data_IF_630409623578
#
_entry.id   IF_630409623578
#
_cell.length_a   1.000
_cell.length_b   1.000
_cell.length_c   1.000
_cell.angle_alpha   90.00
_cell.angle_beta   90.00
_cell.angle_gamma   90.00
#
_symmetry.space_group_name_H-M   'P 1'
#
loop_
_entity.id
_entity.type
_entity.pdbx_description
1 polymer ?
#
# COMPACT_ATOMS: atom_id res chain seq x y z
N UNK A 1 14.69 15.37 5.45
CA UNK A 1 14.51 13.52 5.45
C UNK A 1 16.23 13.08 5.14
N UNK A 2 16.68 13.23 4.03
CA UNK A 2 17.43 12.91 4.10
C UNK A 2 18.77 12.82 5.14
N UNK A 3 19.13 14.11 5.96
CA UNK A 3 19.98 14.22 7.00
C UNK A 3 19.52 13.27 7.86
N UNK A 4 18.22 13.29 8.63
CA UNK A 4 17.47 12.00 9.54
C UNK A 4 18.18 10.52 9.41
N UNK A 5 17.78 10.44 7.69
CA UNK A 5 17.85 8.73 7.57
C UNK A 5 19.21 8.88 7.62
N UNK A 6 20.67 9.69 6.92
CA UNK A 6 21.97 9.38 7.14
C UNK A 6 22.42 9.51 8.45
N UNK A 7 21.78 10.15 9.55
CA UNK A 7 22.01 9.90 10.77
C UNK A 7 21.01 8.18 11.45
N UNK A 8 20.68 8.23 10.76
CA UNK A 8 19.96 6.81 11.27
C UNK A 8 20.71 5.26 11.04
N UNK A 9 21.41 5.79 8.98
CA UNK A 9 22.54 4.70 8.77
C UNK A 9 23.32 4.41 9.55
N UNK A 10 24.40 5.44 10.13
CA UNK A 10 24.99 5.83 10.69
C UNK A 10 25.26 5.23 12.44
N UNK A 11 24.33 5.54 13.09
CA UNK A 11 24.17 4.99 14.14
C UNK A 11 23.94 3.35 14.24
N UNK A 12 23.31 2.64 12.75
CA UNK A 12 22.78 1.33 12.98
C UNK A 12 24.47 0.92 11.53
N UNK A 13 25.49 1.52 11.56
CA UNK A 13 25.91 1.55 10.55
C UNK A 13 27.20 -0.31 10.63
N UNK A 14 27.09 -0.40 12.72
CA UNK A 14 28.01 -1.43 12.93
C UNK A 14 27.01 -2.82 13.59
N UNK A 15 25.79 -2.27 13.30
CA UNK A 15 24.43 -3.17 14.05
C UNK A 15 24.56 -4.50 13.07
N UNK A 16 24.86 -5.87 14.03
CA UNK A 16 24.67 -6.99 12.98
C UNK A 16 23.15 -7.44 13.01
N UNK A 17 22.74 -6.82 13.49
CA UNK A 17 21.25 -7.19 13.32
C UNK A 17 20.07 -5.65 12.74
N UNK A 18 20.50 -4.69 13.24
CA UNK A 18 19.46 -3.81 11.93
C UNK A 18 20.09 -3.31 10.89
N UNK A 19 19.44 -3.16 9.73
CA UNK A 19 20.08 -2.03 8.76
C UNK A 19 19.01 -1.32 8.22
N UNK A 20 19.89 0.01 8.01
CA UNK A 20 18.94 0.74 7.43
C UNK A 20 19.30 0.92 5.35
N UNK A 21 18.76 1.23 4.56
CA UNK A 21 19.13 1.09 3.69
C UNK A 21 18.83 1.96 2.76
N UNK A 22 18.52 2.24 1.61
CA UNK A 22 18.18 2.93 0.54
C UNK A 22 18.19 2.75 -1.17
N UNK A 23 17.28 2.78 -1.57
CA UNK A 23 16.98 1.90 -2.89
C UNK A 23 16.66 3.17 -3.72
N UNK A 24 17.24 3.91 -4.82
CA UNK A 24 16.72 4.41 -5.90
C UNK A 24 15.83 3.60 -6.56
N UNK A 25 14.79 4.02 -6.90
CA UNK A 25 13.67 3.54 -8.26
C UNK A 25 13.92 4.30 -8.86
N UNK A 26 14.22 5.01 -9.02
CA UNK A 26 14.67 5.95 -10.96
C UNK A 26 15.70 5.34 -11.36
N UNK A 27 16.10 4.40 -10.89
CA UNK A 27 17.80 3.37 -11.53
C UNK A 27 16.86 2.23 -12.13
N UNK A 28 17.24 2.20 -13.75
CA UNK A 28 16.73 1.32 -14.35
C UNK A 28 16.64 -0.30 -13.55
N UNK A 29 17.84 -0.53 -13.07
CA UNK A 29 18.51 -2.20 -12.33
C UNK A 29 17.24 -2.13 -11.07
N UNK A 30 16.74 -1.03 -10.65
CA UNK A 30 16.00 -1.02 -9.62
C UNK A 30 14.23 -0.73 -9.65
N UNK A 31 14.28 -0.42 -10.52
CA UNK A 31 12.65 -0.32 -11.12
C UNK A 31 11.66 -1.71 -10.91
N UNK A 32 12.14 -2.55 -11.05
CA UNK A 32 11.43 -3.81 -11.08
C UNK A 32 11.40 -4.24 -9.28
N UNK A 33 12.31 -4.08 -8.64
CA UNK A 33 12.49 -4.40 -6.94
C UNK A 33 11.41 -3.31 -6.57
N UNK A 34 11.13 -1.69 -6.80
CA UNK A 34 10.49 -1.14 -6.38
C UNK A 34 8.94 -1.54 -6.63
N UNK A 35 8.97 -1.84 -7.87
CA UNK A 35 7.57 -2.25 -8.25
C UNK A 35 6.79 -3.40 -7.58
N UNK A 36 7.92 -4.63 -7.25
CA UNK A 36 7.75 -5.83 -6.93
C UNK A 36 7.08 -5.69 -5.26
N UNK A 37 8.00 -4.21 -4.58
CA UNK A 37 7.51 -3.44 -3.52
C UNK A 37 6.39 -2.44 -3.36
N UNK A 38 5.41 -2.72 -4.55
CA UNK A 38 4.32 -1.82 -4.30
C UNK A 38 4.86 -0.02 -3.95
N UNK A 39 6.15 0.18 -4.85
CA UNK A 39 6.54 1.86 -4.46
C UNK A 39 5.68 2.69 -6.01
N UNK A 40 4.55 2.93 -5.11
CA UNK A 40 3.90 3.79 -5.96
C UNK A 40 4.22 5.32 -6.02
N UNK A 41 5.48 5.67 -5.25
CA UNK A 41 5.09 7.04 -4.91
C UNK A 41 6.66 7.36 -4.08
N UNK A 42 7.26 8.74 -3.88
CA UNK A 42 8.49 8.97 -2.87
C UNK A 42 8.13 10.29 -2.06
N UNK A 43 9.33 9.99 -0.99
CA UNK A 43 9.61 8.99 -0.76
C UNK A 43 8.73 7.56 0.28
N UNK A 44 9.05 6.94 0.10
CA UNK A 44 8.09 5.30 0.74
C UNK A 44 9.00 4.91 1.60
N UNK A 45 8.69 4.71 2.55
CA UNK A 45 9.45 3.89 4.07
C UNK A 45 9.06 2.90 4.18
N UNK A 46 9.18 1.78 4.29
CA UNK A 46 9.49 0.33 4.22
C UNK A 46 10.65 0.14 5.47
N UNK A 47 9.84 -1.27 6.25
CA UNK A 47 10.32 -1.85 7.62
C UNK A 47 10.04 -3.14 7.39
N UNK A 48 11.23 -4.36 7.78
CA UNK A 48 10.60 -5.40 8.47
C UNK A 48 11.33 -6.62 7.86
N UNK A 49 10.99 -8.07 7.42
CA UNK A 49 12.32 -9.42 6.75
C UNK A 49 12.10 -8.96 5.19
N UNK A 50 13.38 -8.97 4.50
CA UNK A 50 13.53 -8.73 3.16
C UNK A 50 12.75 -9.57 2.68
N UNK A 51 11.41 -10.39 3.24
CA UNK A 51 10.07 -11.35 2.36
C UNK A 51 9.29 -10.54 2.52
N UNK A 52 9.37 -9.78 3.48
CA UNK A 52 7.72 -9.37 4.54
C UNK A 52 8.19 -7.77 4.76
N UNK A 53 8.13 -6.52 3.73
CA UNK A 53 7.87 -5.65 3.99
C UNK A 53 6.99 -4.32 3.94
N UNK A 54 6.57 -3.95 5.13
CA UNK A 54 5.80 -3.42 5.70
C UNK A 54 6.03 -2.15 5.64
N UNK A 55 4.49 -0.97 5.02
CA UNK A 55 5.09 0.50 4.77
C UNK A 55 5.20 1.14 6.42
N UNK A 56 6.18 1.99 6.54
CA UNK A 56 6.13 2.87 7.53
C UNK A 56 5.03 4.29 7.48
N UNK A 57 4.18 4.79 7.97
CA UNK A 57 3.63 5.53 8.17
C UNK A 57 3.49 6.62 9.85
N UNK A 58 5.07 6.08 10.31
CA UNK A 58 5.01 7.21 11.45
C UNK A 58 5.50 8.53 11.31
N UNK A 59 6.30 9.17 11.74
CA UNK A 59 7.17 10.43 11.95
C UNK A 59 8.32 10.06 11.68
N UNK A 60 8.52 11.27 10.78
CA UNK A 60 9.81 11.03 9.65
C UNK A 60 11.25 11.70 10.55
N UNK A 61 11.15 12.18 11.47
CA UNK A 61 12.13 12.82 11.93
C UNK A 61 12.96 12.09 12.78
N UNK A 62 14.39 12.49 13.16
CA UNK A 62 15.75 11.11 13.51
C UNK A 62 15.07 10.76 14.98
N UNK A 63 14.68 11.19 15.84
CA UNK A 63 14.15 10.54 17.45
C UNK A 63 12.93 9.62 17.38
N UNK A 64 12.10 9.71 16.75
CA UNK A 64 11.21 9.04 16.20
C UNK A 64 11.69 7.70 14.97
N UNK A 65 12.04 8.17 14.16
CA UNK A 65 13.01 6.77 13.28
C UNK A 65 13.45 6.09 14.21
N UNK A 66 14.79 6.51 14.86
CA UNK A 66 15.67 5.70 16.08
C UNK A 66 14.78 4.95 17.29
N UNK A 67 14.03 5.65 17.46
CA UNK A 67 13.03 5.08 18.99
C UNK A 67 12.20 3.81 17.76
N UNK A 68 11.70 3.97 16.72
CA UNK A 68 10.88 2.56 15.96
C UNK A 68 12.08 1.49 15.38
N UNK A 69 13.29 1.73 15.24
CA UNK A 69 14.07 1.16 14.96
C UNK A 69 14.52 0.33 15.92
N UNK A 70 14.78 1.06 17.17
CA UNK A 70 15.37 0.55 18.56
C UNK A 70 14.13 -0.57 18.90
N UNK A 71 12.71 -0.48 18.74
CA UNK A 71 11.66 -0.87 19.04
C UNK A 71 11.41 -2.37 18.55
N UNK A 72 11.61 -2.24 17.05
CA UNK A 72 11.15 -3.29 16.21
C UNK A 72 12.00 -3.49 15.12
N UNK A 73 13.15 -3.02 14.56
CA UNK A 73 13.93 -3.69 13.94
C UNK A 73 15.24 -5.01 14.87
N UNK A 74 14.72 -5.81 15.32
CA UNK A 74 14.92 -6.77 15.91
C UNK A 74 14.87 -8.26 14.90
N UNK A 75 15.71 -9.58 15.48
CA UNK A 75 15.05 -10.53 14.93
C UNK A 75 14.57 -10.82 14.78
N UNK A 76 13.65 -11.63 13.18
CA UNK A 76 12.16 -11.91 13.48
C UNK A 76 12.32 -13.50 13.55
N UNK A 77 10.91 -13.61 13.32
CA UNK A 77 10.70 -15.41 13.32
C UNK A 77 11.15 -15.70 11.52
N UNK A 78 11.84 -16.75 11.39
CA UNK A 78 12.72 -16.81 10.37
C UNK A 78 12.91 -18.40 10.36
N UNK A 79 13.70 -19.50 9.24
CA UNK A 79 13.96 -20.80 9.32
C UNK A 79 15.28 -20.69 10.03
N UNK A 80 16.07 -19.44 10.19
CA UNK A 80 17.04 -19.36 11.26
C UNK A 80 17.20 -19.00 12.53
N UNK A 81 15.99 -18.55 12.21
CA UNK A 81 15.93 -18.11 13.93
C UNK A 81 13.96 -18.62 14.48
N UNK A 82 14.16 -19.98 14.26
CA UNK A 82 12.75 -20.56 14.83
C UNK A 82 12.59 -20.51 16.13
N UNK A 83 13.23 -20.01 17.07
CA UNK A 83 12.88 -19.73 18.61
C UNK A 83 12.10 -18.51 18.40
N UNK A 84 11.98 -17.51 17.96
CA UNK A 84 11.32 -16.65 17.71
C UNK A 84 10.10 -17.04 16.74
N UNK A 85 9.62 -17.87 16.35
CA UNK A 85 8.39 -18.32 16.26
C UNK A 85 7.56 -18.65 16.97
N UNK A 86 5.70 -18.67 16.65
CA UNK A 86 4.74 -19.15 17.22
C UNK A 86 4.94 -20.93 17.16
N UNK A 87 3.88 -21.68 18.09
CA UNK A 87 3.86 -23.30 17.32
C UNK A 87 3.72 -23.31 16.00
N UNK A 88 2.69 -22.73 15.79
CA UNK A 88 2.05 -22.40 14.33
C UNK A 88 2.91 -22.53 13.00
N UNK A 89 3.40 -21.01 13.59
CA UNK A 89 4.82 -20.88 12.09
C UNK A 89 6.08 -22.03 12.06
N UNK A 90 6.15 -22.21 13.49
CA UNK A 90 7.66 -22.96 13.22
C UNK A 90 6.91 -24.56 12.52
N UNK A 91 5.87 -24.70 12.82
CA UNK A 91 5.21 -26.11 12.12
C UNK A 91 5.30 -25.99 10.34
N UNK A 92 4.82 -24.95 10.21
CA UNK A 92 4.90 -24.42 8.93
C UNK A 92 6.33 -24.51 8.18
N UNK A 93 7.00 -23.45 9.03
CA UNK A 93 8.39 -23.91 8.52
C UNK A 93 9.20 -25.04 7.97
N UNK A 94 9.06 -26.24 9.21
CA UNK A 94 9.41 -27.30 9.00
C UNK A 94 8.56 -28.03 7.75
N UNK A 95 7.42 -27.81 7.55
CA UNK A 95 6.71 -28.30 6.58
C UNK A 95 6.95 -27.98 5.09
N UNK A 96 7.41 -26.75 5.03
CA UNK A 96 8.10 -26.06 3.85
C UNK A 96 9.49 -26.86 3.85
N UNK A 97 10.54 -26.90 4.85
CA UNK A 97 12.01 -27.05 4.57
C UNK A 97 11.82 -28.99 4.49
N UNK A 98 10.94 -29.36 4.40
CA UNK A 98 10.62 -30.55 3.92
C UNK A 98 10.34 -31.00 2.40
N UNK A 99 9.68 -30.01 1.66
CA UNK A 99 9.83 -30.10 0.18
C UNK A 99 10.92 -29.92 -0.23
N UNK A 100 11.53 -30.46 -1.60
CA UNK A 100 12.39 -30.46 -2.47
C UNK A 100 12.65 -28.81 -3.21
N UNK A 101 13.72 -28.12 -3.30
CA UNK A 101 13.77 -27.11 -3.68
C UNK A 101 12.22 -26.57 -5.02
N UNK A 102 12.54 -27.97 -5.96
CA UNK A 102 11.73 -27.77 -7.11
C UNK A 102 10.23 -28.24 -6.93
N UNK A 103 10.15 -28.63 -6.04
CA UNK A 103 8.49 -28.88 -5.22
C UNK A 103 8.20 -27.46 -4.55
N UNK A 104 8.73 -26.82 -3.87
CA UNK A 104 8.83 -25.63 -3.00
C UNK A 104 8.96 -24.55 -4.17
N UNK A 105 9.55 -24.23 -4.96
CA UNK A 105 9.47 -23.41 -6.53
C UNK A 105 8.02 -23.19 -6.72
N UNK A 106 7.71 -24.29 -7.08
CA UNK A 106 6.28 -24.20 -8.02
C UNK A 106 4.99 -24.36 -6.96
N UNK A 107 4.95 -25.01 -5.11
CA UNK A 107 4.10 -23.95 -4.53
C UNK A 107 3.91 -22.26 -4.53
N UNK A 108 5.42 -21.57 -4.82
CA UNK A 108 5.85 -20.35 -4.92
C UNK A 108 5.13 -20.07 -5.81
N UNK A 109 5.30 -20.09 -7.08
CA UNK A 109 4.80 -20.13 -8.34
C UNK A 109 3.35 -20.20 -8.78
N UNK A 110 2.84 -21.09 -7.81
CA UNK A 110 0.93 -21.57 -8.03
C UNK A 110 0.31 -19.95 -7.23
N UNK A 111 1.68 -20.19 -5.99
CA UNK A 111 0.91 -18.48 -5.16
C UNK A 111 0.83 -17.56 -5.67
N UNK A 112 1.69 -17.40 -6.52
CA UNK A 112 2.55 -15.97 -7.00
C UNK A 112 1.27 -15.59 -8.12
N UNK A 113 0.84 -17.11 -8.83
CA UNK A 113 -0.58 -17.14 -9.94
C UNK A 113 -1.62 -16.50 -9.54
N UNK A 114 -1.68 -16.78 -7.75
CA UNK A 114 -2.76 -16.47 -7.47
C UNK A 114 -3.27 -15.32 -7.45
N UNK A 115 -2.30 -14.57 -6.70
CA UNK A 115 -2.05 -13.20 -6.45
C UNK A 115 -2.01 -12.28 -7.40
N UNK A 116 -1.20 -12.23 -8.32
CA UNK A 116 -1.63 -11.92 -10.00
C UNK A 116 -3.02 -11.56 -10.33
N UNK A 117 -3.57 -13.07 -9.98
CA UNK A 117 -4.86 -12.64 -10.25
C UNK A 117 -5.76 -12.07 -9.39
N UNK A 118 -5.56 -12.13 -8.52
CA UNK A 118 -6.13 -11.02 -7.66
C UNK A 118 -5.86 -9.78 -8.06
N UNK A 119 -4.64 -9.28 -8.11
CA UNK A 119 -4.62 -7.93 -8.83
C UNK A 119 -5.19 -7.46 -9.98
N UNK A 120 -5.42 -8.09 -10.76
CA UNK A 120 -5.90 -8.15 -12.50
C UNK A 120 -7.28 -8.52 -11.97
N UNK A 121 -7.52 -8.84 -11.11
CA UNK A 121 -9.53 -8.97 -10.61
C UNK A 121 -9.64 -7.88 -10.06
N UNK A 122 -8.92 -7.20 -9.36
CA UNK A 122 -8.76 -5.64 -8.71
C UNK A 122 -9.07 -4.81 -9.94
N UNK A 123 -7.80 -4.67 -10.73
CA UNK A 123 -7.78 -3.47 -11.87
C UNK A 123 -8.89 -3.52 -12.65
N UNK A 124 -9.59 -4.51 -13.16
CA UNK A 124 -10.96 -4.91 -13.97
C UNK A 124 -11.71 -4.34 -13.31
N UNK A 125 -11.96 -4.52 -11.66
CA UNK A 125 -13.37 -3.47 -10.86
C UNK A 125 -13.07 -2.44 -10.50
N UNK A 126 -11.82 -1.73 -11.03
CA UNK A 126 -11.57 -0.05 -10.89
C UNK A 126 -12.11 0.54 -12.01
N UNK A 127 -11.65 -0.24 -13.32
CA UNK A 127 -11.59 0.41 -14.38
C UNK A 127 -13.23 0.44 -15.02
N UNK A 128 -14.32 -1.10 -14.25
CA UNK A 128 -15.55 -0.72 -13.84
C UNK A 128 -16.35 0.72 -13.18
N UNK A 129 -15.93 0.59 -11.95
CA UNK A 129 -15.80 1.49 -11.13
C UNK A 129 -16.31 2.98 -11.85
N UNK A 130 -14.16 3.15 -12.68
CA UNK A 130 -14.09 4.36 -13.16
C UNK A 130 -15.62 4.98 -14.22
N UNK A 131 -15.67 3.71 -15.26
CA UNK A 131 -16.82 4.29 -16.25
C UNK A 131 -18.44 4.40 -15.59
N UNK A 132 -18.47 3.48 -14.63
CA UNK A 132 -20.06 4.04 -13.73
C UNK A 132 -19.63 5.27 -13.01
N UNK A 133 -18.78 5.71 -12.45
CA UNK A 133 -18.73 6.97 -11.92
C UNK A 133 -19.08 8.25 -12.89
N UNK A 134 -18.28 7.79 -13.87
CA UNK A 134 -18.23 8.63 -15.42
C UNK A 134 -19.68 9.04 -15.89
N UNK A 135 -20.61 7.95 -16.00
CA UNK A 135 -21.66 7.84 -16.51
C UNK A 135 -22.35 8.27 -15.53
N UNK A 136 -22.57 8.05 -14.32
CA UNK A 136 -23.21 8.75 -13.48
C UNK A 136 -23.04 10.19 -13.04
N UNK A 137 -21.78 10.63 -13.10
CA UNK A 137 -21.97 11.89 -13.18
C UNK A 137 -22.36 12.85 -14.28
N UNK A 138 -21.99 12.24 -15.92
CA UNK A 138 -22.82 13.15 -16.88
C UNK A 138 -24.51 12.87 -16.48
N UNK A 139 -24.89 11.59 -16.51
CA UNK A 139 -25.93 11.76 -15.64
C UNK A 139 -26.51 12.86 -14.96
N UNK A 140 -26.08 12.39 -13.45
CA UNK A 140 -26.75 13.55 -12.68
C UNK A 140 -26.29 15.32 -13.05
N UNK A 141 -25.16 15.40 -13.89
CA UNK A 141 -25.19 16.80 -14.37
C UNK A 141 -26.38 17.62 -15.67
N UNK A 142 -26.67 15.99 -16.34
CA UNK A 142 -27.71 16.42 -17.57
C UNK A 142 -29.24 16.83 -16.45
N UNK A 143 -29.32 15.72 -15.66
CA UNK A 143 -30.62 15.83 -14.98
C UNK A 143 -30.62 17.30 -14.27
N UNK A 144 -29.68 17.66 -13.40
CA UNK A 144 -29.26 19.18 -13.30
C UNK A 144 -29.86 20.13 -13.93
N UNK A 145 -29.18 20.27 -15.25
CA UNK A 145 -29.64 21.16 -16.20
C UNK A 145 -30.87 21.17 -16.63
N UNK A 146 -31.29 19.97 -16.77
CA UNK A 146 -33.07 19.90 -17.23
C UNK A 146 -34.22 20.38 -15.84
N UNK A 147 -33.70 20.00 -14.90
CA UNK A 147 -34.06 20.24 -13.16
C UNK A 147 -34.13 21.90 -13.10
N UNK A 148 -32.80 22.40 -13.37
CA UNK A 148 -33.04 23.85 -13.33
C UNK A 148 -33.61 24.75 -14.66
N UNK A 149 -33.97 23.79 -15.85
CA UNK A 149 -34.24 24.94 -16.73
C UNK A 149 -35.94 25.50 -16.74
N UNK A 150 -36.26 26.25 -16.63
CA UNK A 150 -37.55 26.61 -16.89
C UNK A 150 -38.78 26.06 -15.50
N UNK A 151 -39.26 25.15 -15.65
CA UNK A 151 -40.68 25.23 -14.10
C UNK A 151 -39.43 25.13 -13.00
N UNK A 152 -38.90 24.60 -12.73
CA UNK A 152 -38.14 24.75 -10.70
C UNK A 152 -37.65 26.64 -10.94
N UNK A 153 -37.63 27.34 -11.90
CA UNK A 153 -37.16 28.98 -11.59
C UNK A 153 -38.77 29.74 -11.57
N UNK A 154 -39.58 29.04 -12.61
CA UNK A 154 -40.73 29.43 -12.33
C UNK A 154 -41.79 28.76 -10.80
N UNK A 155 -41.31 28.13 -10.83
CA UNK A 155 -41.94 27.54 -9.40
C UNK A 155 -41.12 28.92 -8.11
N UNK A 156 -39.69 29.08 -8.36
CA UNK A 156 -38.99 29.68 -7.00
C UNK A 156 -39.88 31.16 -7.07
N UNK A 157 -39.64 31.75 -8.86
CA UNK A 157 -40.43 33.39 -8.90
C UNK A 157 -41.97 33.13 -8.62
N UNK A 158 -42.71 32.03 -8.80
CA UNK A 158 -44.27 32.38 -8.22
C UNK A 158 -44.48 32.16 -6.66
N UNK A 159 -43.40 31.10 -6.35
CA UNK A 159 -43.63 31.14 -4.44
C UNK A 159 -42.78 32.19 -3.57
N UNK A 160 -42.10 33.31 -4.37
CA UNK A 160 -41.03 34.35 -4.09
C UNK A 160 -42.04 35.38 -3.84
N UNK A 161 -43.15 35.35 -5.03
CA UNK A 161 -44.13 36.20 -5.04
C UNK A 161 -45.31 36.07 -4.11
N UNK A 162 -45.95 34.86 -3.99
CA UNK A 162 -46.63 34.58 -2.65
C UNK A 162 -46.52 35.10 -1.46
N UNK A 163 -45.14 35.05 -1.06
CA UNK A 163 -43.99 35.41 0.15
C UNK A 163 -44.64 36.83 0.35
N UNK A 164 -44.63 37.47 -0.47
CA UNK A 164 -44.80 39.19 -0.38
C UNK A 164 -46.07 39.65 -0.81
N UNK A 165 -47.08 38.84 -0.50
CA UNK A 165 -48.29 39.19 -0.67
C UNK A 165 -49.57 38.71 0.71
N UNK A 166 -48.33 38.46 1.71
CA UNK A 166 -48.71 38.02 2.71
C UNK A 166 -48.35 38.88 4.14
#
# INVERSE_FOLDING_TARGET
>A
MEDAWDDLGDVFANSKSKLIGEVDCTDDNARELCASEDVTGFPTLKWGSVFDLQEYGGPRDFENLKKFADKNLKPQCSPTHMQLCDKTTRREIRRLQKLSVTALDKEMDDKLEEVNKLERDFQTAVADLETQYETATAQRDADKKQLGSGDLILMKAVLAQRKTEL
#
